data_IF_158676636982
#
_entry.id   IF_158676636982
#
_cell.length_a   1.000
_cell.length_b   1.000
_cell.length_c   1.000
_cell.angle_alpha   90.00
_cell.angle_beta   90.00
_cell.angle_gamma   90.00
#
_symmetry.space_group_name_H-M   'P 1'
#
loop_
_entity.id
_entity.type
_entity.pdbx_description
1 polymer ?
#
# COMPACT_ATOMS: atom_id res chain seq x y z
N UNK A 1 0.80 15.53 22.23
CA UNK A 1 0.06 15.74 21.28
C UNK A 1 -0.05 14.67 20.34
N UNK A 2 0.88 14.40 19.52
CA UNK A 2 0.79 13.36 18.23
C UNK A 2 1.91 12.42 18.85
N UNK A 3 1.65 10.96 18.16
CA UNK A 3 2.40 9.80 17.75
C UNK A 3 3.19 9.83 16.28
N UNK A 4 4.16 9.07 16.14
CA UNK A 4 4.56 9.05 14.71
C UNK A 4 5.57 7.55 14.70
N UNK A 5 5.32 7.01 14.10
CA UNK A 5 5.93 4.97 14.18
C UNK A 5 6.49 5.05 13.41
N UNK A 6 8.06 4.88 13.29
CA UNK A 6 9.08 4.33 11.82
C UNK A 6 9.95 3.58 12.75
N UNK A 7 9.34 2.37 12.80
CA UNK A 7 10.10 1.60 13.20
C UNK A 7 10.47 0.62 12.08
N UNK A 8 12.38 0.53 11.64
CA UNK A 8 12.09 0.09 10.29
C UNK A 8 11.46 -1.29 10.17
N UNK A 9 10.82 -2.40 11.12
CA UNK A 9 10.31 -3.34 10.34
C UNK A 9 9.11 -3.39 10.95
N UNK A 10 7.93 -3.86 10.11
CA UNK A 10 6.53 -3.46 10.38
C UNK A 10 5.83 -4.69 11.64
N UNK A 11 6.40 -5.03 12.14
CA UNK A 11 6.42 -5.84 13.12
C UNK A 11 6.65 -5.19 14.49
N UNK A 12 7.14 -4.47 14.88
CA UNK A 12 7.44 -3.13 15.88
C UNK A 12 6.31 -2.51 16.16
N UNK A 13 5.76 -1.82 14.90
CA UNK A 13 4.35 -1.11 14.77
C UNK A 13 3.72 -0.84 15.76
N UNK A 14 2.60 -1.85 15.92
CA UNK A 14 1.45 -1.89 16.51
C UNK A 14 1.79 -2.18 18.26
N UNK A 15 2.72 -2.68 18.45
CA UNK A 15 2.90 -2.92 19.94
C UNK A 15 3.74 -1.15 20.57
N UNK A 16 4.04 -0.42 19.68
CA UNK A 16 4.87 0.86 19.56
C UNK A 16 3.41 2.12 19.92
N UNK A 17 2.98 1.56 19.00
CA UNK A 17 1.78 2.85 19.09
C UNK A 17 0.25 2.35 20.42
N UNK A 18 0.71 1.13 20.72
CA UNK A 18 -0.80 0.71 21.19
C UNK A 18 -0.89 1.78 23.14
N UNK A 19 0.24 1.81 23.23
CA UNK A 19 -0.04 2.35 25.02
C UNK A 19 -0.63 4.07 24.34
N UNK A 20 -0.05 4.77 22.89
CA UNK A 20 -0.37 6.32 22.78
C UNK A 20 -2.11 5.88 22.57
N UNK A 21 -2.55 4.96 21.48
CA UNK A 21 -3.74 4.80 20.89
C UNK A 21 -4.41 4.82 22.02
N UNK A 22 -4.43 4.00 23.17
CA UNK A 22 -5.43 3.76 24.14
C UNK A 22 -5.26 4.70 24.76
N UNK A 23 -4.43 5.94 25.06
CA UNK A 23 -4.19 7.09 25.66
C UNK A 23 -5.25 8.25 25.03
N UNK A 24 -5.53 8.25 24.02
CA UNK A 24 -6.18 9.29 23.24
C UNK A 24 -5.24 9.74 22.14
N UNK A 25 -4.17 9.23 22.03
CA UNK A 25 -3.13 9.99 20.85
C UNK A 25 -2.81 9.52 19.89
N UNK A 26 -3.56 10.55 18.93
CA UNK A 26 -3.74 10.36 17.27
C UNK A 26 -2.15 10.18 16.83
N UNK A 27 -2.38 8.95 15.74
CA UNK A 27 -1.37 8.02 16.00
C UNK A 27 -1.01 7.90 14.60
N UNK A 28 0.01 8.75 13.61
CA UNK A 28 0.60 8.07 12.53
C UNK A 28 1.52 6.73 12.82
N UNK A 29 1.31 5.47 11.48
CA UNK A 29 1.92 4.65 11.77
C UNK A 29 2.55 4.58 10.51
N UNK A 30 3.89 4.26 10.38
CA UNK A 30 4.10 4.26 8.68
C UNK A 30 4.23 2.60 8.42
N UNK A 31 4.18 3.01 6.95
CA UNK A 31 4.17 1.63 6.36
C UNK A 31 5.01 0.62 6.29
N UNK A 32 4.93 -1.21 5.93
CA UNK A 32 3.67 -1.37 6.31
C UNK A 32 2.92 -0.82 8.16
N UNK A 33 1.59 -1.05 7.82
CA UNK A 33 0.77 -0.08 9.28
C UNK A 33 0.85 -1.49 10.50
N UNK A 34 1.05 -2.87 9.72
CA UNK A 34 1.68 -3.74 10.51
C UNK A 34 2.11 -4.84 10.00
N UNK A 35 2.24 -6.19 10.88
CA UNK A 35 3.02 -7.43 10.02
C UNK A 35 1.58 -8.52 9.19
N UNK A 36 1.05 -8.08 10.27
CA UNK A 36 -0.15 -9.26 10.23
C UNK A 36 -1.79 -8.70 10.43
N UNK A 37 -1.83 -9.19 9.17
CA UNK A 37 -3.55 -8.65 9.27
C UNK A 37 -4.59 -8.72 10.74
N UNK A 38 -4.61 -9.84 10.94
CA UNK A 38 -5.16 -10.12 12.34
C UNK A 38 -4.90 -9.05 13.47
N UNK A 39 -3.59 -8.94 13.71
CA UNK A 39 -3.15 -7.62 14.54
C UNK A 39 -3.59 -6.83 14.35
N UNK A 40 -3.50 -6.49 12.88
CA UNK A 40 -3.67 -4.90 12.67
C UNK A 40 -5.55 -4.78 12.66
N UNK A 41 -6.35 -5.82 12.34
CA UNK A 41 -7.77 -5.92 12.52
C UNK A 41 -8.08 -5.68 14.24
N UNK A 42 -7.74 -6.54 14.90
CA UNK A 42 -8.03 -6.16 16.37
C UNK A 42 -7.19 -4.97 16.64
N UNK A 43 -6.05 -4.03 16.31
CA UNK A 43 -5.68 -2.85 16.77
C UNK A 43 -6.66 -2.05 16.54
N UNK A 44 -7.06 -1.73 14.99
CA UNK A 44 -8.11 -0.77 14.37
C UNK A 44 -9.16 -0.89 14.88
N UNK A 45 -10.11 -2.01 15.72
CA UNK A 45 -11.15 -1.70 16.11
C UNK A 45 -11.18 -1.62 17.87
N UNK A 46 -9.89 -1.90 18.47
CA UNK A 46 -9.59 -1.03 19.67
C UNK A 46 -8.95 0.65 19.67
N UNK A 47 -8.94 0.60 18.57
CA UNK A 47 -8.38 2.38 18.19
C UNK A 47 -9.86 2.98 18.20
N UNK A 48 -10.71 2.38 16.98
CA UNK A 48 -12.06 2.80 17.14
C UNK A 48 -12.75 2.87 18.44
N UNK A 49 -12.87 1.49 19.26
CA UNK A 49 -13.75 1.95 20.50
C UNK A 49 -13.15 2.52 21.37
N UNK A 50 -11.84 3.25 21.40
CA UNK A 50 -11.34 4.57 22.22
C UNK A 50 -11.45 5.89 21.36
N UNK A 51 -12.13 5.96 20.29
CA UNK A 51 -12.38 6.57 19.33
C UNK A 51 -11.14 7.44 19.27
N UNK A 52 -9.49 6.61 19.36
CA UNK A 52 -8.59 7.58 18.65
C UNK A 52 -8.46 7.34 17.37
N UNK A 53 -8.07 8.51 16.51
CA UNK A 53 -7.50 8.96 15.01
C UNK A 53 -6.18 7.95 14.94
N UNK A 54 -5.93 6.81 13.99
CA UNK A 54 -5.17 6.30 13.45
C UNK A 54 -4.88 6.00 12.12
N UNK A 55 -4.06 6.29 11.22
CA UNK A 55 -3.40 6.11 9.73
C UNK A 55 -2.03 5.53 9.26
N UNK A 56 -2.50 5.22 8.40
CA UNK A 56 -1.08 4.85 7.51
C UNK A 56 -1.35 4.70 6.45
N UNK A 57 0.05 5.23 5.26
CA UNK A 57 0.42 5.13 4.06
C UNK A 57 1.74 5.18 3.76
N UNK A 58 2.01 4.81 2.35
CA UNK A 58 3.17 5.33 1.61
C UNK A 58 3.42 6.67 1.51
N UNK A 59 3.83 7.50 1.47
CA UNK A 59 4.40 8.97 0.77
C UNK A 59 4.55 8.50 -0.61
N UNK A 60 4.68 7.12 -1.25
CA UNK A 60 4.50 7.23 -2.66
C UNK A 60 2.73 7.25 -3.38
N UNK A 61 2.34 6.73 -2.72
CA UNK A 61 0.73 6.61 -2.70
C UNK A 61 -0.30 7.94 -2.24
N UNK A 62 0.25 8.32 -1.39
CA UNK A 62 0.11 9.76 -0.51
C UNK A 62 0.84 10.70 -1.00
N UNK A 63 0.33 11.24 -2.28
CA UNK A 63 0.97 12.17 -3.13
C UNK A 63 0.09 12.78 -3.99
N UNK A 64 -0.04 13.97 -4.45
CA UNK A 64 -1.07 14.34 -5.26
C UNK A 64 -0.43 13.73 -7.39
N UNK A 65 0.60 13.72 -7.14
CA UNK A 65 0.48 13.17 -8.33
C UNK A 65 0.19 11.88 -9.30
N UNK A 66 0.11 10.63 -7.64
CA UNK A 66 -0.96 9.61 -7.56
C UNK A 66 -2.20 9.75 -7.60
N UNK A 67 -2.48 10.43 -7.15
CA UNK A 67 -4.23 10.75 -7.19
C UNK A 67 -4.65 11.80 -8.68
N UNK A 68 -3.54 12.39 -9.02
CA UNK A 68 -3.80 13.18 -10.44
C UNK A 68 -4.37 11.90 -11.51
N UNK A 69 -3.13 10.58 -11.43
CA UNK A 69 -3.04 9.44 -11.99
C UNK A 69 -4.28 8.75 -11.80
N UNK A 70 -4.65 9.17 -10.87
CA UNK A 70 -5.97 7.69 -10.77
C UNK A 70 -7.03 8.60 -11.27
N UNK A 71 -7.17 10.07 -11.25
CA UNK A 71 -8.23 10.55 -11.77
C UNK A 71 -8.15 10.48 -13.31
N UNK A 72 -6.99 10.81 -13.69
CA UNK A 72 -6.76 10.19 -15.40
C UNK A 72 -7.25 8.85 -15.85
N UNK A 73 -7.06 8.07 -14.72
CA UNK A 73 -7.48 6.41 -15.21
C UNK A 73 -8.79 6.18 -14.82
N UNK A 74 -9.64 7.39 -14.44
CA UNK A 74 -10.99 7.21 -14.24
C UNK A 74 -11.81 7.72 -16.01
N UNK A 75 -10.89 8.66 -16.39
CA UNK A 75 -10.99 9.33 -17.77
C UNK A 75 -10.43 7.89 -19.15
N UNK A 76 -10.20 7.19 -18.57
CA UNK A 76 -9.78 6.32 -19.59
C UNK A 76 -11.04 4.87 -19.94
N UNK A 77 -10.95 4.52 -21.11
CA UNK A 77 -12.06 3.44 -21.65
C UNK A 77 -10.96 1.99 -20.62
N UNK A 78 -12.21 0.91 -20.39
CA UNK A 78 -11.84 -0.60 -19.89
C UNK A 78 -9.94 -0.31 -20.16
N UNK A 79 -9.80 -0.34 -18.78
CA UNK A 79 -8.20 -0.37 -18.56
C UNK A 79 -7.81 -2.47 -18.30
N UNK A 80 -7.18 -3.19 -18.78
CA UNK A 80 -7.26 -4.55 -18.80
C UNK A 80 -6.20 -5.10 -18.41
N UNK A 81 -4.69 -4.82 -18.41
CA UNK A 81 -3.61 -4.64 -17.84
C UNK A 81 -2.60 -3.34 -17.70
N UNK A 82 -1.90 -3.73 -16.61
CA UNK A 82 -1.30 -2.67 -15.67
C UNK A 82 0.47 -3.30 -15.62
N UNK A 83 1.59 -2.50 -15.81
CA UNK A 83 2.42 -2.89 -15.74
C UNK A 83 3.41 -1.83 -14.91
N UNK A 84 3.79 -2.15 -13.92
CA UNK A 84 4.39 -1.21 -12.29
C UNK A 84 5.58 -1.58 -11.92
N UNK A 85 6.24 -1.00 -12.12
CA UNK A 85 7.84 -1.11 -11.74
C UNK A 85 8.41 -0.24 -10.19
N UNK A 86 8.96 -0.64 -9.87
CA UNK A 86 9.26 -0.53 -8.75
C UNK A 86 10.87 -1.23 -7.86
N UNK A 87 11.28 -0.57 -6.84
CA UNK A 87 11.99 -1.31 -5.92
C UNK A 87 11.42 -2.50 -5.14
N UNK A 88 11.71 -3.52 -4.97
CA UNK A 88 10.89 -4.32 -3.99
C UNK A 88 12.16 -5.66 -3.99
N UNK A 89 12.35 -5.43 -2.27
CA UNK A 89 13.71 -7.25 -2.38
C UNK A 89 12.51 -7.91 -1.83
N UNK A 90 12.54 -9.10 -1.98
CA UNK A 90 11.29 -10.42 -1.24
C UNK A 90 12.03 -11.00 -0.11
N UNK A 91 13.68 -10.41 -0.09
CA UNK A 91 14.24 -11.30 1.01
C UNK A 91 14.64 -10.32 2.21
N UNK A 92 14.19 -8.93 1.98
CA UNK A 92 14.86 -7.76 3.07
C UNK A 92 14.60 -8.48 4.24
N UNK A 93 16.03 -8.17 5.23
CA UNK A 93 15.95 -8.52 6.81
C UNK A 93 14.93 -7.13 7.60
N UNK A 94 13.82 -6.82 6.56
CA UNK A 94 12.95 -6.11 7.63
C UNK A 94 11.51 -6.85 7.25
N UNK A 95 11.14 -7.68 6.68
CA UNK A 95 9.91 -8.56 6.48
C UNK A 95 10.18 -9.05 5.75
N UNK A 96 11.25 -9.04 4.23
CA UNK A 96 10.80 -9.26 3.02
C UNK A 96 9.79 -8.63 2.14
N UNK A 97 8.67 -8.95 1.46
CA UNK A 97 8.31 -7.99 0.69
C UNK A 97 7.59 -7.03 1.53
N UNK A 98 6.60 -7.40 2.64
CA UNK A 98 6.71 -5.96 3.49
C UNK A 98 7.49 -4.98 3.71
N UNK A 99 8.76 -5.00 3.40
CA UNK A 99 9.36 -3.87 3.38
C UNK A 99 9.14 -2.78 2.46
N UNK A 100 9.72 -3.03 1.20
CA UNK A 100 9.09 -2.11 0.23
C UNK A 100 8.12 -2.32 -0.45
N UNK A 101 7.03 -3.45 -0.46
CA UNK A 101 5.82 -3.46 -1.22
C UNK A 101 4.69 -3.13 -0.92
N UNK A 102 4.85 -2.24 0.44
CA UNK A 102 3.87 -0.98 0.24
C UNK A 102 3.74 -0.22 -1.20
N UNK A 103 5.12 0.43 -1.73
CA UNK A 103 5.51 1.67 -2.06
C UNK A 103 4.97 0.87 -3.68
N UNK A 104 5.01 -0.36 -3.85
CA UNK A 104 4.71 -0.53 -5.32
C UNK A 104 2.91 -1.26 -5.29
N UNK A 105 2.62 -1.47 -4.16
CA UNK A 105 1.05 -1.86 -4.25
C UNK A 105 0.30 -0.67 -4.16
N UNK A 106 0.59 0.00 -3.04
CA UNK A 106 -0.19 0.82 -2.87
C UNK A 106 -0.38 2.10 -3.59
N UNK A 107 0.50 2.48 -4.07
CA UNK A 107 -0.33 3.16 -5.13
C UNK A 107 -0.97 2.74 -6.41
N UNK A 108 -1.12 1.50 -6.85
CA UNK A 108 -1.50 0.59 -7.70
C UNK A 108 -3.43 0.88 -7.06
N UNK A 109 -3.39 0.61 -5.85
CA UNK A 109 -4.91 0.63 -5.54
C UNK A 109 -5.45 1.58 -5.41
N UNK A 110 -4.51 2.69 -5.35
CA UNK A 110 -5.23 3.95 -5.19
C UNK A 110 -5.40 4.83 -6.13
N UNK A 111 -5.06 3.96 -7.76
CA UNK A 111 -5.38 4.75 -8.77
C UNK A 111 -6.40 3.41 -9.31
N UNK A 112 -5.84 2.33 -9.35
CA UNK A 112 -7.06 1.07 -9.75
C UNK A 112 -8.16 0.50 -8.95
N UNK A 113 -8.23 0.99 -7.77
CA UNK A 113 -9.07 0.02 -6.67
C UNK A 113 -8.53 -0.74 -6.02
N UNK A 114 -9.41 -1.15 -5.15
CA UNK A 114 -8.59 -2.17 -3.67
C UNK A 114 -8.99 -3.12 -3.75
N UNK A 115 -9.87 -3.78 -4.79
CA UNK A 115 -10.27 -5.18 -4.29
C UNK A 115 -9.58 -6.31 -5.33
N UNK A 116 -8.12 -6.53 -4.55
CA UNK A 116 -7.29 -7.53 -5.32
C UNK A 116 -7.76 -8.98 -4.77
N UNK A 117 -8.00 -9.59 -5.84
CA UNK A 117 -8.54 -11.11 -5.25
C UNK A 117 -7.42 -11.68 -5.28
N UNK A 118 -6.09 -11.95 -6.04
CA UNK A 118 -4.97 -13.12 -5.88
C UNK A 118 -3.96 -12.23 -6.39
N UNK A 119 -2.89 -13.08 -5.75
CA UNK A 119 -1.46 -12.82 -5.92
C UNK A 119 -0.71 -13.74 -6.64
N UNK A 120 0.54 -13.33 -7.59
CA UNK A 120 1.50 -14.47 -7.42
C UNK A 120 3.09 -13.88 -7.59
N UNK A 121 3.96 -14.14 -6.83
CA UNK A 121 5.01 -14.13 -6.67
C UNK A 121 5.80 -14.88 -7.44
N UNK A 122 6.59 -14.46 -8.86
CA UNK A 122 7.83 -15.16 -9.70
C UNK A 122 9.25 -14.93 -9.34
N UNK A 123 9.63 -15.93 -8.93
CA UNK A 123 11.19 -15.50 -8.77
C UNK A 123 11.98 -16.82 -9.47
N UNK A 124 13.68 -16.12 -9.73
CA UNK A 124 14.58 -17.00 -10.21
C UNK A 124 15.58 -16.65 -9.78
N UNK A 125 16.82 -17.18 -9.77
CA UNK A 125 17.95 -16.94 -9.37
C UNK A 125 18.66 -15.46 -9.17
N UNK A 126 17.85 -14.55 -10.03
CA UNK A 126 18.47 -13.49 -10.42
C UNK A 126 17.70 -12.32 -10.08
N UNK A 127 16.14 -12.46 -10.13
CA UNK A 127 15.04 -11.45 -10.07
C UNK A 127 13.89 -12.27 -9.52
N UNK A 128 12.75 -11.40 -9.06
CA UNK A 128 11.46 -11.35 -8.98
C UNK A 128 10.35 -10.66 -9.75
N UNK A 129 9.78 -11.20 -9.60
CA UNK A 129 8.31 -10.51 -9.81
C UNK A 129 7.22 -10.31 -9.37
N UNK A 130 5.87 -9.87 -9.17
CA UNK A 130 4.69 -10.16 -8.93
C UNK A 130 3.89 -10.23 -10.41
N UNK A 131 2.06 -10.60 -9.92
CA UNK A 131 1.39 -10.18 -10.70
C UNK A 131 -0.18 -10.40 -9.52
N UNK A 132 -0.73 -9.57 -9.92
CA UNK A 132 -1.83 -9.11 -9.08
C UNK A 132 -3.45 -9.46 -9.51
N UNK A 133 -4.33 -10.04 -9.47
CA UNK A 133 -5.48 -9.73 -10.03
C UNK A 133 -6.29 -9.13 -9.75
N UNK A 134 -7.27 -8.01 -9.60
CA UNK A 134 -8.32 -7.50 -9.38
C UNK A 134 -9.98 -8.03 -9.62
N UNK A 135 -10.53 -7.56 -8.49
CA UNK A 135 -12.18 -8.39 -8.55
C UNK A 135 -12.54 -8.11 -9.99
N UNK A 136 -12.08 -6.97 -10.62
CA UNK A 136 -13.10 -6.51 -12.14
C UNK A 136 -12.43 -7.51 -13.57
N UNK A 137 -11.61 -8.56 -12.53
CA UNK A 137 -10.79 -8.84 -13.80
C UNK A 137 -9.31 -8.67 -14.05
N UNK A 138 -9.31 -7.36 -13.87
CA UNK A 138 -7.74 -5.91 -14.49
C UNK A 138 -6.52 -7.04 -13.78
N UNK A 139 -5.62 -7.11 -14.52
CA UNK A 139 -4.42 -7.94 -14.47
C UNK A 139 -3.10 -6.98 -13.84
N UNK A 140 -2.41 -6.80 -13.25
CA UNK A 140 -1.41 -6.10 -13.01
C UNK A 140 0.24 -7.21 -12.95
N UNK A 141 0.98 -6.76 -13.69
CA UNK A 141 1.99 -7.05 -13.60
C UNK A 141 3.32 -6.22 -12.90
N UNK A 142 3.86 -6.77 -11.70
CA UNK A 142 4.29 -5.75 -11.14
C UNK A 142 5.93 -6.16 -11.47
N UNK A 143 6.90 -5.60 -11.82
CA UNK A 143 8.67 -5.97 -12.41
C UNK A 143 9.39 -5.25 -10.90
N UNK A 144 10.50 -6.11 -10.11
CA UNK A 144 10.79 -5.89 -9.01
C UNK A 144 12.23 -5.10 -9.90
N UNK A 145 12.53 -3.88 -9.61
CA UNK A 145 13.83 -3.72 -10.22
C UNK A 145 14.86 -3.77 -9.18
N UNK A 146 16.41 -3.99 -9.37
CA UNK A 146 17.13 -4.47 -8.50
C UNK A 146 18.64 -3.23 -8.94
N UNK A 147 18.26 -2.51 -9.98
CA UNK A 147 19.38 -1.79 -10.52
C UNK A 147 18.90 -0.42 -10.46
N UNK A 148 17.88 0.06 -11.05
CA UNK A 148 17.28 1.07 -10.53
C UNK A 148 16.05 1.53 -9.91
N UNK A 149 16.62 2.63 -9.37
CA UNK A 149 15.39 3.22 -8.02
C UNK A 149 14.92 4.17 -9.02
N UNK A 150 13.41 4.25 -8.83
CA UNK A 150 12.37 4.95 -9.42
C UNK A 150 10.92 4.13 -9.79
N UNK A 151 9.90 4.74 -9.84
CA UNK A 151 8.49 4.05 -10.47
C UNK A 151 7.67 4.58 -11.15
N UNK A 152 7.36 3.33 -12.25
CA UNK A 152 6.62 3.37 -13.67
C UNK A 152 5.69 2.96 -13.50
N UNK A 153 4.83 3.43 -14.13
CA UNK A 153 3.05 2.76 -14.67
C UNK A 153 3.06 3.03 -16.06
N UNK A 154 2.62 1.96 -16.68
CA UNK A 154 2.01 2.11 -17.89
C UNK A 154 0.61 0.98 -17.74
N UNK A 155 -0.38 1.41 -18.98
CA UNK A 155 -1.59 0.89 -18.74
C UNK A 155 -1.65 0.54 -20.23
N UNK A 156 -2.24 -0.58 -20.22
CA UNK A 156 -2.76 -0.95 -21.90
C UNK A 156 -4.75 -0.29 -21.88
N UNK A 157 -4.04 0.43 -23.20
CA UNK A 157 -5.39 1.27 -23.41
C UNK A 157 -5.76 0.71 -25.03
N UNK A 158 -6.79 1.48 -25.61
CA UNK A 158 -6.79 1.46 -27.14
C UNK A 158 -5.69 1.13 -28.08
N UNK A 159 -5.08 2.51 -27.56
CA UNK A 159 -3.76 3.24 -28.70
C UNK A 159 -2.44 2.34 -27.90
N UNK A 160 -2.86 1.20 -27.27
CA UNK A 160 -1.42 0.38 -27.10
C UNK A 160 -1.11 0.10 -25.22
N UNK A 161 0.06 -0.37 -25.25
CA UNK A 161 0.58 -0.13 -23.80
C UNK A 161 1.33 1.85 -23.22
N UNK A 162 0.54 2.46 -23.05
CA UNK A 162 0.86 3.79 -22.34
C UNK A 162 1.77 4.38 -21.37
N UNK A 163 2.61 5.04 -20.81
CA UNK A 163 3.02 5.24 -19.85
C UNK A 163 2.12 6.26 -19.13
N UNK A 164 1.52 6.17 -17.84
CA UNK A 164 1.07 6.92 -16.74
C UNK A 164 1.80 7.92 -16.30
N UNK A 165 1.80 8.80 -16.16
CA UNK A 165 2.45 9.99 -15.78
C UNK A 165 1.32 11.01 -14.95
N UNK A 166 1.96 11.71 -14.23
CA UNK A 166 1.13 12.54 -13.66
C UNK A 166 1.06 14.10 -14.60
N UNK A 167 0.04 14.57 -14.82
CA UNK A 167 -0.36 16.11 -14.69
C UNK A 167 0.34 17.40 -13.90
N UNK A 168 0.42 16.85 -12.65
CA UNK A 168 0.60 17.89 -11.88
C UNK A 168 1.82 17.39 -11.47
N UNK A 169 2.70 18.32 -10.44
CA UNK A 169 3.56 18.09 -9.59
C UNK A 169 3.29 18.14 -7.99
N UNK A 170 4.21 17.43 -6.96
CA UNK A 170 4.38 17.68 -5.71
C UNK A 170 4.29 18.78 -4.67
N UNK A 171 3.47 19.07 -4.52
CA UNK A 171 3.96 20.56 -3.54
C UNK A 171 4.59 20.31 -2.11
N UNK A 172 4.84 21.42 -1.81
CA UNK A 172 5.90 21.88 -0.72
C UNK A 172 5.31 22.64 0.02
N UNK A 173 4.35 22.48 1.75
CA UNK A 173 4.77 20.76 2.00
C UNK A 173 4.10 19.67 1.62
N UNK A 174 4.61 18.42 0.90
CA UNK A 174 4.04 17.35 0.67
C UNK A 174 2.47 16.76 1.28
N UNK A 175 1.94 16.36 0.37
CA UNK A 175 0.32 15.70 0.71
C UNK A 175 0.40 14.96 2.00
N UNK A 176 1.18 13.91 1.56
CA UNK A 176 1.94 13.13 3.24
C UNK A 176 2.24 13.41 4.36
N UNK A 177 2.64 15.07 4.40
CA UNK A 177 2.95 15.49 5.46
C UNK A 177 1.78 16.47 5.79
N UNK A 178 1.07 17.15 5.20
CA UNK A 178 -0.32 17.83 4.67
C UNK A 178 -1.99 17.27 5.51
N UNK A 179 -1.64 15.64 5.13
CA UNK A 179 -2.82 14.99 5.49
C UNK A 179 -2.69 13.88 6.61
N UNK A 180 -1.19 13.95 7.34
CA UNK A 180 -0.86 13.11 7.98
C UNK A 180 -0.93 14.52 9.55
N UNK A 181 -0.77 15.47 9.67
CA UNK A 181 -0.71 16.93 9.91
C UNK A 181 -1.90 17.49 10.28
N UNK A 182 -2.90 16.81 9.12
CA UNK A 182 -4.38 17.61 9.31
C UNK A 182 -5.44 16.50 10.16
N UNK A 183 -4.84 15.34 10.59
CA UNK A 183 -5.28 14.32 11.05
C UNK A 183 -5.12 14.55 12.05
N UNK A 184 -3.86 14.68 12.36
CA UNK A 184 -2.93 14.93 13.97
C UNK A 184 -4.45 16.39 14.52
N UNK A 185 -4.55 17.25 14.06
CA UNK A 185 -4.87 18.47 14.38
C UNK A 185 -6.64 17.90 14.45
N UNK A 186 -7.50 17.36 13.27
CA UNK A 186 -8.96 17.43 13.55
C UNK A 186 -9.79 15.87 14.03
N UNK A 187 -8.34 15.03 14.10
CA UNK A 187 -9.44 13.34 14.44
C UNK A 187 -9.39 12.90 12.93
N UNK A 188 -9.88 13.33 11.91
CA UNK A 188 -9.94 13.15 10.51
C UNK A 188 -9.11 12.36 9.87
N UNK A 189 -9.52 11.32 9.73
CA UNK A 189 -8.59 10.14 8.84
C UNK A 189 -8.53 10.23 7.32
N UNK A 190 -7.32 10.18 6.88
CA UNK A 190 -7.10 10.64 5.22
C UNK A 190 -8.01 9.21 4.68
N UNK A 191 -7.96 8.46 5.66
CA UNK A 191 -7.68 6.81 5.00
C UNK A 191 -9.02 5.53 5.56
N UNK A 192 -9.48 5.01 5.09
CA UNK A 192 -10.05 4.14 5.99
C UNK A 192 -9.63 3.31 6.48
N UNK A 193 -9.53 2.81 7.97
CA UNK A 193 -9.22 1.48 8.21
C UNK A 193 -9.26 0.34 7.51
N UNK A 194 -10.57 0.18 6.92
CA UNK A 194 -10.09 -1.09 5.86
C UNK A 194 -9.61 -0.86 4.76
N UNK A 195 -9.22 0.38 4.11
CA UNK A 195 -8.31 0.36 3.37
C UNK A 195 -6.81 0.28 3.81
N UNK A 196 -6.47 0.90 4.87
CA UNK A 196 -5.03 0.37 5.20
C UNK A 196 -5.20 -1.48 5.40
N UNK A 197 -6.07 -2.21 5.99
CA UNK A 197 -6.22 -3.43 6.18
C UNK A 197 -6.07 -4.30 5.03
N UNK A 198 -6.87 -3.41 3.53
CA UNK A 198 -6.92 -3.80 2.17
C UNK A 198 -5.02 -4.36 1.73
N UNK A 199 -4.49 -3.77 2.04
CA UNK A 199 -3.39 -3.39 1.79
C UNK A 199 -1.98 -4.36 2.26
N UNK A 200 -2.73 -4.57 3.69
CA UNK A 200 -1.85 -5.78 4.16
C UNK A 200 -1.65 -7.17 3.87
N UNK A 201 -3.51 -6.92 3.34
CA UNK A 201 -4.08 -9.04 3.01
C UNK A 201 -3.24 -8.64 1.82
N UNK A 202 -3.08 -7.51 1.29
CA UNK A 202 -2.22 -8.03 -0.29
C UNK A 202 -0.93 -8.81 0.12
N UNK A 203 -0.07 -8.26 1.29
CA UNK A 203 1.05 -8.07 1.59
C UNK A 203 1.48 -9.29 1.87
N UNK A 204 0.53 -9.82 2.84
CA UNK A 204 0.16 -11.29 3.42
C UNK A 204 0.18 -12.44 2.59
N UNK A 205 -0.62 -12.19 1.67
CA UNK A 205 -0.75 -13.45 0.48
C UNK A 205 0.25 -13.03 -0.82
N UNK A 206 1.05 -12.20 -0.67
CA UNK A 206 2.33 -12.09 -1.32
C UNK A 206 3.33 -13.10 -0.94
N UNK A 207 3.70 -12.42 0.75
CA UNK A 207 4.39 -13.36 1.40
C UNK A 207 4.20 -14.61 1.44
N UNK A 208 2.85 -15.15 1.38
CA UNK A 208 2.68 -16.30 0.84
C UNK A 208 2.91 -17.38 -0.28
N UNK A 209 3.21 -16.30 -1.11
CA UNK A 209 3.61 -16.81 -2.62
C UNK A 209 4.95 -16.83 -2.64
N UNK A 210 5.64 -16.08 -1.88
CA UNK A 210 7.17 -15.88 -1.83
C UNK A 210 7.61 -17.68 -1.51
N UNK A 211 6.75 -18.07 -0.67
CA UNK A 211 7.19 -19.54 0.00
C UNK A 211 6.08 -20.57 -0.88
N UNK A 212 5.29 -20.60 -1.41
CA UNK A 212 4.63 -21.18 -1.90
C UNK A 212 4.61 -21.24 -3.70
N UNK A 213 5.44 -20.60 -4.37
CA UNK A 213 5.47 -20.21 -5.86
C UNK A 213 4.02 -20.46 -6.48
N UNK A 214 3.18 -20.45 -5.85
CA UNK A 214 1.61 -20.66 -6.54
C UNK A 214 0.99 -19.10 -5.98
N UNK A 215 -0.71 -18.81 -7.03
CA UNK A 215 -1.71 -17.93 -6.53
C UNK A 215 -2.39 -18.00 -5.02
N UNK A 216 -1.65 -16.97 -4.39
CA UNK A 216 -2.65 -17.02 -3.33
C UNK A 216 -3.63 -16.21 -2.90
N UNK A 217 -5.15 -16.61 -2.88
CA UNK A 217 -6.24 -15.82 -2.35
C UNK A 217 -5.81 -14.07 -1.63
N UNK A 218 -6.35 -13.47 -1.30
CA UNK A 218 -6.45 -12.18 -0.87
C UNK A 218 -7.50 -12.72 -0.10
N UNK A 219 -7.00 -12.42 1.43
CA UNK A 219 -8.01 -12.50 2.55
C UNK A 219 -9.15 -12.18 2.96
N UNK A 220 -10.10 -12.29 3.16
CA UNK A 220 -11.36 -11.57 3.08
C UNK A 220 -11.29 -10.69 4.56
N UNK A 221 -11.98 -10.03 5.38
CA UNK A 221 -11.61 -9.63 6.51
C UNK A 221 -13.15 -8.27 6.80
N UNK A 222 -13.38 -8.39 7.84
CA UNK A 222 -14.37 -7.90 8.33
C UNK A 222 -13.91 -6.63 9.49
N UNK A 223 -14.38 -5.17 9.69
CA UNK A 223 -13.50 -4.48 10.63
C UNK A 223 -14.94 -4.04 11.37
#
# INVERSE_FOLDING_TARGET
DALIVDHRHGKFHLDAARPFVEAGIPSFIDKPFCYRLEEGIEFLKMARRVGTPVTSFSSIAQNAETFDMAEQIKEMDQITHIVRSGRVDINSQYGGVFFYGPHIIQPLMYMFGEDVEKVRIIKNDKNSGASLVFADGTLASLVFTTQAYGWQTFVESKDGIVELKPRVKEEYPGRTYVDMVEMFRTGKEPRSHESILKGIAVLEALEKSVESGQWEQVPTFSL
#
